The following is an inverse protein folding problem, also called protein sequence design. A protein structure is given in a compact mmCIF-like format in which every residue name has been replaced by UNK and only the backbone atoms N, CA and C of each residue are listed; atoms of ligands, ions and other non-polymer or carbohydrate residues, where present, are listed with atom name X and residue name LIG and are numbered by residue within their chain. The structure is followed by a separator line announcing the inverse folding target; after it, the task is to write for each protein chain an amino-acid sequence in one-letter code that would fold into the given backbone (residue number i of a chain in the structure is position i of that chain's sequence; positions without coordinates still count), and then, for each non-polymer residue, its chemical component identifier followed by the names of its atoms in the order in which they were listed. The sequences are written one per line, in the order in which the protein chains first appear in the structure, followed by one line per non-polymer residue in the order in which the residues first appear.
data_IF_932415282952
#
_entry.id   IF_932415282952
#
_cell.length_a   1.000
_cell.length_b   1.000
_cell.length_c   1.000
_cell.angle_alpha   90.00
_cell.angle_beta   90.00
_cell.angle_gamma   90.00
#
_symmetry.space_group_name_H-M   'P 1'
#
loop_
_entity.id
_entity.type
_entity.pdbx_description
1 polymer ?
#
# COMPACT_ATOMS: atom_id res chain seq x y z
N UNK A 1 -41.30 -3.58 12.06
CA UNK A 1 -40.46 -4.72 13.20
C UNK A 1 -41.14 -3.63 14.39
N UNK A 2 -41.13 -3.54 15.29
CA UNK A 2 -41.01 -2.86 16.84
C UNK A 2 -39.76 -2.92 16.99
N UNK A 3 -39.88 -1.51 17.19
CA UNK A 3 -38.33 -1.15 17.56
C UNK A 3 -38.75 -1.01 19.03
N UNK A 4 -38.00 -2.49 19.99
CA UNK A 4 -38.21 -2.60 21.47
C UNK A 4 -37.22 -1.56 21.88
N UNK A 5 -37.14 -0.30 21.82
CA UNK A 5 -36.31 0.52 23.04
C UNK A 5 -36.79 -0.25 24.21
N UNK A 6 -35.49 -0.65 24.34
CA UNK A 6 -34.82 -1.56 26.10
C UNK A 6 -34.41 -0.17 26.54
N UNK A 7 -34.64 0.52 27.61
CA UNK A 7 -34.46 1.58 28.89
C UNK A 7 -34.14 0.91 29.75
N UNK A 8 -32.42 0.82 29.96
CA UNK A 8 -31.99 0.79 31.10
C UNK A 8 -32.27 1.45 32.07
N UNK A 9 -33.06 1.37 33.11
CA UNK A 9 -33.43 2.14 34.06
C UNK A 9 -32.53 1.92 34.99
N UNK A 10 -31.27 2.55 35.14
CA UNK A 10 -30.16 2.81 36.44
C UNK A 10 -31.05 3.98 37.15
N UNK A 11 -31.08 3.74 38.89
CA UNK A 11 -31.13 4.28 39.87
C UNK A 11 -29.94 5.53 39.78
N UNK A 12 -29.95 6.80 40.18
CA UNK A 12 -28.64 7.03 40.20
C UNK A 12 -28.97 7.88 41.49
N UNK A 13 -28.14 6.98 42.31
CA UNK A 13 -27.74 7.30 43.76
C UNK A 13 -26.11 6.93 43.80
N UNK A 14 -25.28 8.15 43.83
CA UNK A 14 -23.80 7.82 43.55
C UNK A 14 -23.73 6.61 44.79
N UNK A 15 -22.82 5.86 44.79
CA UNK A 15 -22.52 4.79 45.50
C UNK A 15 -21.42 5.70 46.63
N UNK A 16 -22.01 6.29 47.62
CA UNK A 16 -21.64 7.03 48.86
C UNK A 16 -21.03 6.21 49.56
N UNK A 17 -19.17 5.82 50.25
CA UNK A 17 -19.38 5.49 51.48
C UNK A 17 -19.18 6.26 52.48
N UNK A 18 -20.18 6.54 53.41
CA UNK A 18 -20.21 7.72 54.51
C UNK A 18 -19.37 6.83 55.33
N UNK A 19 -18.40 7.14 56.37
CA UNK A 19 -17.83 6.31 57.60
C UNK A 19 -17.60 7.70 58.77
N UNK A 20 -17.64 6.98 59.93
CA UNK A 20 -16.83 7.98 61.14
C UNK A 20 -15.64 8.66 61.30
N UNK A 21 -15.30 9.02 60.19
CA UNK A 21 -13.77 9.32 60.01
C UNK A 21 -13.26 10.17 61.31
N UNK A 22 -14.06 11.28 61.91
CA UNK A 22 -13.69 11.73 63.08
C UNK A 22 -13.35 10.72 64.04
N UNK A 23 -14.36 9.90 64.36
CA UNK A 23 -14.37 8.95 65.73
C UNK A 23 -12.69 7.96 65.55
N UNK A 24 -13.04 7.59 64.00
CA UNK A 24 -11.70 6.37 63.60
C UNK A 24 -10.46 7.53 64.00
N UNK A 25 -10.16 8.32 63.44
CA UNK A 25 -8.83 9.33 63.65
C UNK A 25 -8.89 9.77 65.43
N UNK A 26 -9.58 10.14 66.01
CA UNK A 26 -10.11 10.28 67.39
C UNK A 26 -9.11 9.27 68.12
N UNK A 27 -9.79 8.01 67.91
CA UNK A 27 -9.57 6.34 68.86
C UNK A 27 -7.76 6.52 68.08
N UNK A 28 -7.14 6.64 66.48
CA UNK A 28 -6.09 6.33 66.48
C UNK A 28 -5.16 7.09 66.83
N UNK A 29 -5.40 8.41 67.56
CA UNK A 29 -4.65 9.11 68.21
C UNK A 29 -4.20 8.66 69.59
N UNK A 30 -5.56 8.68 70.30
CA UNK A 30 -5.52 7.75 71.51
C UNK A 30 -4.64 6.79 71.66
N UNK A 31 -4.81 5.86 70.79
CA UNK A 31 -3.91 4.93 70.86
C UNK A 31 -2.51 4.74 70.72
N UNK A 32 -2.36 6.03 70.37
CA UNK A 32 -0.91 6.42 69.64
C UNK A 32 -0.49 7.61 70.67
N UNK A 33 -1.10 7.96 71.14
CA UNK A 33 -0.30 9.32 72.56
C UNK A 33 0.70 8.78 73.30
N UNK A 34 0.29 7.45 73.73
CA UNK A 34 1.21 6.87 75.08
C UNK A 34 2.44 6.62 74.13
N UNK A 35 3.09 6.77 73.29
CA UNK A 35 4.26 6.43 72.40
C UNK A 35 4.73 7.38 71.89
N UNK A 36 4.06 8.99 72.42
CA UNK A 36 4.52 10.04 71.81
C UNK A 36 5.90 10.76 72.05
N UNK A 37 6.42 10.22 73.63
CA UNK A 37 7.78 10.89 74.49
C UNK A 37 8.12 9.66 75.30
N UNK A 38 7.28 7.95 74.43
CA UNK A 38 8.09 7.08 75.36
C UNK A 38 9.75 6.72 75.01
N UNK A 39 10.33 6.83 76.32
CA UNK A 39 12.31 6.71 75.66
C UNK A 39 12.67 5.13 76.06
N UNK A 40 13.00 4.58 74.92
CA UNK A 40 13.00 2.91 74.79
C UNK A 40 14.12 2.92 75.81
N UNK A 41 14.21 1.87 76.99
CA UNK A 41 15.36 1.53 77.76
C UNK A 41 16.02 0.08 77.34
N UNK A 42 16.71 -0.81 77.78
CA UNK A 42 17.17 -1.86 77.21
C UNK A 42 16.28 -3.29 77.62
N UNK A 43 15.14 -2.84 79.17
CA UNK A 43 14.70 -3.67 80.11
C UNK A 43 13.14 -3.08 79.46
N UNK A 44 12.70 -2.41 78.63
CA UNK A 44 11.42 -2.26 77.95
C UNK A 44 11.81 -2.80 76.19
N UNK A 45 12.48 -3.60 75.70
CA UNK A 45 12.90 -3.32 74.36
C UNK A 45 11.35 -4.66 73.83
N UNK A 46 11.07 -5.59 74.34
CA UNK A 46 10.62 -6.86 74.58
C UNK A 46 8.74 -5.95 74.91
N UNK A 47 8.77 -5.49 75.79
CA UNK A 47 7.69 -4.83 76.03
C UNK A 47 7.52 -3.58 74.38
N UNK A 48 8.15 -2.72 74.18
CA UNK A 48 7.72 -2.43 73.07
C UNK A 48 7.88 -2.92 71.82
N UNK A 49 8.48 -3.63 72.10
CA UNK A 49 8.49 -4.99 70.06
C UNK A 49 7.07 -5.08 69.92
N UNK A 50 6.67 -5.81 71.02
CA UNK A 50 4.81 -6.17 71.14
C UNK A 50 3.99 -4.74 70.96
N UNK A 51 4.34 -3.60 71.45
CA UNK A 51 3.33 -2.69 71.27
C UNK A 51 3.48 -2.34 69.80
N UNK A 52 4.85 -2.44 68.97
CA UNK A 52 4.75 -1.92 67.79
C UNK A 52 4.06 -2.77 66.89
N UNK A 53 4.04 -4.57 67.51
CA UNK A 53 3.26 -5.25 66.73
C UNK A 53 1.71 -5.07 66.40
N UNK A 54 1.35 -4.64 68.27
CA UNK A 54 0.08 -4.14 68.07
C UNK A 54 -0.80 -2.90 67.03
N UNK A 55 0.37 -1.85 66.87
CA UNK A 55 -0.06 -0.68 66.38
C UNK A 55 0.33 -1.21 64.89
N UNK A 56 0.79 -2.13 64.12
CA UNK A 56 1.02 -2.59 63.27
C UNK A 56 -0.30 -3.38 62.17
N UNK A 57 -0.75 -4.08 63.64
CA UNK A 57 -2.14 -5.06 63.38
C UNK A 57 -3.00 -4.15 63.60
N UNK A 58 -3.58 -3.13 63.89
CA UNK A 58 -4.28 -2.00 64.06
C UNK A 58 -4.46 -1.45 63.15
N UNK A 59 -3.08 -0.81 62.17
CA UNK A 59 -2.99 -0.15 61.02
C UNK A 59 -3.59 -1.20 60.50
N UNK A 60 -3.41 -2.63 59.98
CA UNK A 60 -3.98 -3.30 58.98
C UNK A 60 -5.00 -3.27 58.91
N UNK A 61 -5.56 -3.70 60.37
CA UNK A 61 -7.24 -4.19 60.74
C UNK A 61 -8.21 -2.49 59.60
N UNK A 62 -7.47 -1.68 60.25
CA UNK A 62 -8.44 -0.32 59.16
C UNK A 62 -8.39 -0.51 57.88
N UNK A 63 -7.07 -0.44 57.19
CA UNK A 63 -6.62 -0.95 55.89
C UNK A 63 -7.44 -1.83 55.12
N UNK A 64 -7.26 -3.08 55.96
CA UNK A 64 -8.11 -4.29 55.48
C UNK A 64 -9.96 -3.91 55.45
N UNK A 65 -10.36 -3.31 56.10
CA UNK A 65 -11.82 -3.17 56.40
C UNK A 65 -12.03 -2.24 55.17
N UNK A 66 -10.89 -1.02 55.00
CA UNK A 66 -11.34 0.09 53.62
C UNK A 66 -11.50 -1.23 52.40
N UNK A 67 -10.70 -1.78 52.31
CA UNK A 67 -10.42 -2.46 50.92
C UNK A 67 -11.82 -3.76 50.93
N UNK A 68 -12.01 -3.82 52.22
CA UNK A 68 -13.63 -4.45 52.01
C UNK A 68 -14.62 -3.63 51.83
N UNK A 69 -14.78 -2.55 52.18
CA UNK A 69 -15.50 -1.83 51.82
C UNK A 69 -16.06 -1.00 50.53
N UNK A 70 -14.34 -0.96 50.05
CA UNK A 70 -14.12 -0.75 48.52
C UNK A 70 -15.17 -1.61 47.46
N UNK A 71 -14.22 -3.72 47.81
CA UNK A 71 -14.97 -4.30 46.94
C UNK A 71 -16.46 -4.61 47.31
N UNK A 72 -16.92 -4.21 47.92
CA UNK A 72 -18.55 -4.25 48.64
C UNK A 72 -19.32 -3.64 47.44
N UNK A 73 -18.67 -2.35 47.24
CA UNK A 73 -19.44 -1.31 46.70
C UNK A 73 -18.75 -1.42 44.63
N UNK A 74 -17.68 -2.52 44.58
CA UNK A 74 -17.44 -2.16 43.37
C UNK A 74 -17.66 -3.34 42.81
N UNK A 75 -18.19 -4.30 43.69
CA UNK A 75 -18.48 -5.81 43.61
C UNK A 75 -20.66 -5.60 42.07
N UNK A 76 -20.98 -4.69 42.86
CA UNK A 76 -22.23 -4.78 41.99
C UNK A 76 -22.01 -4.12 40.71
N UNK A 77 -21.67 -2.86 40.61
CA UNK A 77 -20.66 -2.40 39.34
C UNK A 77 -19.99 -3.12 38.48
N UNK A 78 -19.11 -3.92 38.83
CA UNK A 78 -18.38 -4.92 38.03
C UNK A 78 -19.28 -5.91 37.44
N UNK A 79 -20.55 -6.62 38.22
CA UNK A 79 -21.46 -7.46 37.93
C UNK A 79 -22.39 -7.06 36.77
N UNK A 80 -22.87 -5.70 37.00
CA UNK A 80 -23.46 -4.74 35.95
C UNK A 80 -22.56 -4.29 34.51
N UNK A 81 -21.36 -4.54 34.44
CA UNK A 81 -20.86 -4.06 33.85
C UNK A 81 -20.39 -5.70 32.88
N UNK A 82 -20.11 -6.48 33.81
CA UNK A 82 -20.30 -7.58 33.06
C UNK A 82 -21.55 -8.02 32.32
N UNK A 83 -22.70 -8.37 32.74
CA UNK A 83 -24.24 -7.94 32.73
C UNK A 83 -24.41 -7.31 30.70
N UNK A 84 -24.06 -6.43 30.70
CA UNK A 84 -24.07 -5.11 29.84
C UNK A 84 -23.02 -5.44 29.19
N UNK A 85 -22.25 -6.18 29.42
CA UNK A 85 -20.52 -6.48 27.91
C UNK A 85 -21.68 -7.65 27.58
N UNK A 86 -21.90 -8.80 28.55
CA UNK A 86 -23.14 -10.09 27.85
C UNK A 86 -24.29 -10.16 26.89
N UNK A 87 -24.86 -8.82 27.35
CA UNK A 87 -25.78 -8.16 26.33
C UNK A 87 -25.49 -8.05 25.06
N UNK A 88 -24.24 -6.81 25.10
CA UNK A 88 -23.79 -6.49 23.61
C UNK A 88 -22.65 -7.48 23.01
N UNK A 89 -22.36 -8.79 23.65
CA UNK A 89 -21.70 -9.83 23.00
C UNK A 89 -22.55 -10.57 22.10
N UNK A 90 -23.75 -10.21 22.40
CA UNK A 90 -24.97 -11.25 22.10
C UNK A 90 -24.81 -10.38 20.14
N UNK A 91 -24.95 -8.91 20.40
CA UNK A 91 -25.04 -8.65 19.29
C UNK A 91 -24.09 -7.70 18.41
N UNK A 92 -22.94 -8.27 18.89
CA UNK A 92 -21.32 -8.62 18.50
C UNK A 92 -20.88 -9.77 17.59
N UNK A 93 -21.75 -11.30 18.58
CA UNK A 93 -21.84 -12.03 17.50
C UNK A 93 -22.95 -12.18 16.59
N UNK A 94 -23.94 -12.06 16.70
CA UNK A 94 -25.01 -12.13 15.30
C UNK A 94 -24.36 -11.05 14.55
N UNK A 95 -23.63 -9.83 14.21
CA UNK A 95 -23.04 -8.89 13.63
C UNK A 95 -21.74 -9.86 12.98
N UNK A 96 -21.43 -10.09 13.70
CA UNK A 96 -19.82 -11.06 13.23
C UNK A 96 -20.52 -12.32 12.12
N UNK A 97 -21.10 -12.98 12.67
CA UNK A 97 -22.14 -13.74 11.93
C UNK A 97 -22.30 -13.67 10.47
N UNK A 98 -23.17 -12.23 10.60
CA UNK A 98 -23.47 -11.56 9.74
C UNK A 98 -22.62 -10.47 8.04
N UNK A 99 -21.59 -10.49 8.81
CA UNK A 99 -20.89 -9.96 8.18
C UNK A 99 -20.00 -11.01 7.35
N UNK A 100 -19.75 -12.34 8.54
CA UNK A 100 -18.73 -13.49 7.30
C UNK A 100 -20.08 -13.91 6.34
N UNK A 101 -20.57 -14.26 6.56
CA UNK A 101 -21.83 -14.36 5.38
C UNK A 101 -22.18 -13.79 4.26
N UNK A 102 -21.87 -12.39 4.70
CA UNK A 102 -21.95 -11.62 3.58
C UNK A 102 -20.61 -11.70 2.75
N UNK A 103 -19.42 -11.87 3.30
CA UNK A 103 -18.19 -11.92 2.72
C UNK A 103 -17.80 -13.06 1.83
N UNK A 104 -18.55 -14.36 2.54
CA UNK A 104 -18.77 -15.46 1.49
C UNK A 104 -19.84 -15.51 0.62
N UNK A 105 -20.83 -14.55 0.74
CA UNK A 105 -21.55 -14.52 -0.83
C UNK A 105 -21.14 -13.30 -1.47
N UNK A 106 -19.86 -12.69 -1.31
CA UNK A 106 -19.31 -11.81 -2.29
C UNK A 106 -17.81 -12.44 -3.07
N UNK A 107 -17.41 -13.37 -2.60
CA UNK A 107 -16.09 -13.91 -2.37
C UNK A 107 -17.22 -15.17 -3.53
N UNK A 108 -18.02 -15.66 -3.61
CA UNK A 108 -18.71 -16.84 -4.32
C UNK A 108 -19.03 -16.38 -5.38
N UNK A 109 -19.94 -14.85 -5.46
CA UNK A 109 -20.02 -13.79 -6.80
C UNK A 109 -18.87 -13.73 -7.43
N UNK A 110 -17.61 -13.15 -6.97
CA UNK A 110 -16.42 -13.11 -7.07
C UNK A 110 -15.89 -14.06 -8.16
N UNK A 111 -15.77 -15.06 -7.67
CA UNK A 111 -15.17 -16.37 -7.90
C UNK A 111 -16.43 -17.07 -9.27
N UNK A 112 -17.89 -16.97 -8.88
CA UNK A 112 -18.56 -17.14 -10.49
C UNK A 112 -18.08 -15.93 -11.43
N UNK A 113 -18.10 -14.79 -11.37
CA UNK A 113 -17.41 -13.81 -11.98
C UNK A 113 -16.29 -14.21 -12.78
N UNK A 114 -15.23 -14.78 -12.14
CA UNK A 114 -13.86 -15.08 -12.62
C UNK A 114 -14.38 -16.59 -13.69
N UNK A 115 -14.87 -17.02 -13.16
CA UNK A 115 -15.20 -18.00 -14.20
C UNK A 115 -15.76 -17.86 -15.71
N UNK A 116 -17.00 -17.12 -15.21
CA UNK A 116 -17.56 -15.98 -16.70
C UNK A 116 -16.65 -15.67 -17.06
N UNK A 117 -15.51 -14.91 -17.26
CA UNK A 117 -14.73 -14.04 -17.68
C UNK A 117 -13.66 -15.18 -18.31
N UNK A 118 -13.20 -16.42 -17.83
CA UNK A 118 -12.46 -17.32 -18.23
C UNK A 118 -13.21 -18.40 -19.34
N UNK A 119 -14.44 -18.28 -19.41
CA UNK A 119 -15.52 -18.39 -20.58
C UNK A 119 -15.24 -17.33 -21.65
N UNK A 120 -15.61 -16.22 -21.49
CA UNK A 120 -15.53 -15.08 -22.05
C UNK A 120 -13.87 -14.69 -22.94
N UNK A 121 -13.09 -15.36 -21.88
CA UNK A 121 -11.57 -15.13 -22.41
C UNK A 121 -11.54 -16.29 -23.75
N UNK A 122 -12.20 -17.68 -23.10
CA UNK A 122 -11.99 -18.74 -24.15
C UNK A 122 -12.94 -18.48 -25.78
N UNK A 123 -14.19 -17.98 -25.33
CA UNK A 123 -14.93 -17.26 -26.66
C UNK A 123 -14.31 -16.39 -27.71
N UNK A 124 -13.96 -15.42 -26.43
CA UNK A 124 -12.88 -14.19 -27.62
C UNK A 124 -11.56 -15.12 -28.53
N UNK A 125 -11.11 -15.97 -28.02
CA UNK A 125 -9.83 -16.67 -28.20
C UNK A 125 -10.62 -17.23 -29.54
N UNK A 126 -11.38 -18.39 -29.11
CA UNK A 126 -11.64 -19.05 -30.60
C UNK A 126 -12.85 -18.37 -31.59
N UNK A 127 -13.20 -17.34 -31.28
CA UNK A 127 -13.75 -16.15 -32.11
C UNK A 127 -12.86 -15.29 -33.37
N UNK A 128 -11.68 -14.95 -32.60
CA UNK A 128 -10.61 -14.23 -33.13
C UNK A 128 -9.75 -15.66 -34.02
N UNK A 129 -9.72 -16.76 -33.45
CA UNK A 129 -8.14 -17.28 -33.97
C UNK A 129 -9.35 -18.63 -35.14
N UNK A 130 -10.57 -18.61 -35.57
CA UNK A 130 -11.37 -19.49 -35.89
C UNK A 130 -10.86 -20.06 -37.11
N UNK A 131 -10.27 -21.23 -37.36
CA UNK A 131 -9.74 -21.47 -38.85
C UNK A 131 -7.78 -21.72 -38.67
N UNK A 132 -7.61 -21.68 -37.11
CA UNK A 132 -6.18 -22.14 -36.93
C UNK A 132 -6.24 -23.62 -36.89
N UNK A 133 -5.58 -24.29 -37.52
CA UNK A 133 -5.55 -25.90 -36.99
C UNK A 133 -4.99 -25.82 -35.42
N UNK A 134 -3.96 -24.92 -35.20
CA UNK A 134 -4.21 -24.70 -33.80
C UNK A 134 -3.97 -23.62 -33.26
N UNK A 135 -4.87 -23.41 -32.29
CA UNK A 135 -5.31 -22.07 -31.63
C UNK A 135 -3.95 -21.84 -30.42
N UNK A 136 -3.32 -20.57 -30.67
CA UNK A 136 -2.16 -20.64 -29.59
C UNK A 136 -2.57 -20.95 -28.17
N UNK A 137 -2.40 -21.52 -26.83
CA UNK A 137 -2.62 -21.66 -26.02
C UNK A 137 -2.64 -19.91 -25.62
N UNK A 138 -2.95 -19.01 -25.57
CA UNK A 138 -2.88 -17.64 -25.21
C UNK A 138 -3.69 -17.58 -23.88
N UNK A 139 -2.71 -17.43 -22.67
CA UNK A 139 -3.01 -17.19 -21.38
C UNK A 139 -3.01 -16.15 -21.46
N UNK A 140 -4.35 -15.33 -21.31
CA UNK A 140 -4.83 -14.39 -20.23
C UNK A 140 -4.91 -14.14 -19.27
N UNK A 141 -4.42 -13.13 -18.41
CA UNK A 141 -4.56 -13.45 -17.01
C UNK A 141 -5.79 -12.67 -16.65
N UNK A 142 -6.48 -13.18 -15.67
CA UNK A 142 -7.25 -12.61 -15.23
C UNK A 142 -7.23 -11.12 -14.63
N UNK A 143 -7.64 -10.02 -14.69
CA UNK A 143 -6.93 -8.85 -14.37
C UNK A 143 -7.74 -8.01 -13.14
N UNK A 144 -7.16 -8.28 -11.92
CA UNK A 144 -8.33 -8.21 -10.61
C UNK A 144 -9.21 -7.21 -10.36
N UNK A 145 -9.15 -6.00 -11.65
CA UNK A 145 -10.14 -4.74 -11.59
C UNK A 145 -11.51 -5.86 -12.47
N UNK A 146 -11.41 -6.73 -13.29
CA UNK A 146 -12.56 -7.47 -13.67
C UNK A 146 -13.65 -7.48 -13.12
N UNK A 147 -12.89 -8.30 -11.66
CA UNK A 147 -13.61 -8.78 -10.10
C UNK A 147 -14.52 -8.03 -9.72
N UNK A 148 -14.28 -6.83 -9.72
CA UNK A 148 -15.05 -5.41 -9.30
C UNK A 148 -16.40 -5.73 -9.59
N UNK A 149 -17.59 -5.72 -9.07
CA UNK A 149 -18.97 -5.58 -8.93
C UNK A 149 -19.55 -4.72 -10.18
N UNK A 150 -18.70 -3.84 -9.83
CA UNK A 150 -18.81 -2.22 -11.15
C UNK A 150 -18.38 -2.35 -12.49
N UNK A 151 -17.45 -3.16 -12.91
CA UNK A 151 -17.10 -3.60 -14.37
C UNK A 151 -17.87 -4.27 -14.72
N UNK A 152 -18.10 -4.11 -16.16
CA UNK A 152 -19.22 -4.32 -16.63
C UNK A 152 -18.97 -5.66 -17.90
N UNK A 153 -19.48 -6.79 -17.88
CA UNK A 153 -18.72 -7.83 -19.07
C UNK A 153 -18.37 -7.10 -20.75
N UNK A 154 -18.97 -6.02 -20.95
CA UNK A 154 -18.56 -5.58 -22.18
C UNK A 154 -17.56 -4.99 -22.10
N UNK A 155 -17.12 -4.40 -21.11
CA UNK A 155 -15.73 -3.63 -20.99
C UNK A 155 -14.66 -4.73 -20.95
N UNK A 156 -14.84 -5.56 -19.91
CA UNK A 156 -13.94 -6.83 -19.87
C UNK A 156 -13.94 -7.64 -21.00
N UNK A 157 -14.69 -7.83 -21.92
CA UNK A 157 -14.67 -8.14 -23.34
C UNK A 157 -13.81 -7.30 -24.46
N UNK A 158 -13.81 -6.42 -24.26
CA UNK A 158 -13.46 -5.32 -25.50
C UNK A 158 -11.77 -5.18 -24.72
N UNK A 159 -11.31 -5.03 -23.20
CA UNK A 159 -10.13 -5.57 -22.67
C UNK A 159 -9.62 -6.49 -23.34
N UNK A 160 -10.08 -7.89 -23.40
CA UNK A 160 -9.56 -8.96 -23.69
C UNK A 160 -9.31 -8.76 -25.44
N UNK A 161 -10.06 -8.30 -26.08
CA UNK A 161 -10.18 -8.32 -27.69
C UNK A 161 -8.63 -7.63 -27.69
N UNK A 162 -8.63 -6.66 -27.18
CA UNK A 162 -7.17 -5.64 -27.14
C UNK A 162 -5.90 -6.82 -27.33
N UNK A 163 -6.09 -7.22 -25.70
CA UNK A 163 -4.73 -8.03 -25.45
C UNK A 163 -4.79 -9.33 -26.28
N UNK A 164 -5.77 -9.73 -26.94
CA UNK A 164 -5.51 -10.59 -28.28
C UNK A 164 -5.25 -9.49 -29.27
N UNK A 165 -5.47 -8.78 -29.84
CA UNK A 165 -4.89 -7.79 -31.17
C UNK A 165 -3.35 -8.02 -30.82
N UNK A 166 -2.94 -7.33 -29.62
CA UNK A 166 -2.00 -6.91 -29.34
C UNK A 166 -0.77 -8.12 -29.37
N UNK A 167 -0.81 -9.67 -29.21
CA UNK A 167 -0.43 -11.10 -29.03
C UNK A 167 -0.51 -11.25 -30.70
N UNK A 168 -1.43 -11.02 -31.13
CA UNK A 168 -0.96 -11.27 -32.36
C UNK A 168 -0.21 -10.41 -33.34
N UNK A 169 -0.31 -9.26 -33.01
CA UNK A 169 0.78 -8.25 -33.75
C UNK A 169 2.02 -8.63 -33.30
N UNK A 170 2.24 -9.03 -31.84
CA UNK A 170 3.74 -9.37 -31.59
C UNK A 170 4.06 -10.54 -32.30
N UNK A 171 2.91 -11.67 -32.51
CA UNK A 171 3.62 -12.99 -32.75
C UNK A 171 4.28 -12.72 -34.19
N UNK A 172 2.67 -11.50 -35.10
CA UNK A 172 3.41 -11.45 -36.75
C UNK A 172 4.28 -10.83 -36.97
N UNK A 173 5.17 -9.98 -35.52
CA UNK A 173 6.72 -9.36 -36.19
C UNK A 173 7.57 -10.15 -35.61
N UNK A 174 7.35 -11.04 -34.94
CA UNK A 174 8.63 -12.31 -34.70
C UNK A 174 8.43 -12.92 -35.61
N UNK A 175 7.26 -13.80 -36.88
CA UNK A 175 7.39 -14.22 -37.98
C UNK A 175 7.82 -13.22 -38.49
N UNK A 176 7.44 -12.21 -39.00
CA UNK A 176 7.99 -11.34 -40.03
C UNK A 176 9.56 -11.40 -39.60
N UNK A 177 10.00 -11.35 -38.42
CA UNK A 177 11.58 -10.95 -38.69
C UNK A 177 12.40 -12.49 -38.49
N UNK A 178 11.69 -13.46 -38.12
CA UNK A 178 12.23 -14.80 -38.55
C UNK A 178 12.12 -15.12 -39.98
N UNK A 179 11.11 -14.34 -40.87
CA UNK A 179 11.00 -14.58 -41.92
C UNK A 179 12.23 -13.74 -42.37
N UNK A 180 12.58 -12.27 -42.71
CA UNK A 180 13.21 -11.66 -42.78
C UNK A 180 14.76 -12.33 -43.13
N UNK A 181 15.30 -12.91 -41.73
CA UNK A 181 16.02 -13.26 -41.30
C UNK A 181 16.58 -14.46 -42.40
N UNK A 182 15.45 -15.20 -42.44
CA UNK A 182 15.69 -16.66 -43.69
C UNK A 182 15.91 -15.93 -45.13
N UNK A 183 14.79 -15.18 -44.99
CA UNK A 183 15.78 -14.34 -46.74
C UNK A 183 17.02 -13.32 -46.64
N UNK A 184 17.44 -12.80 -45.79
CA UNK A 184 18.54 -12.22 -45.92
C UNK A 184 19.60 -13.40 -45.90
N UNK A 185 19.56 -14.43 -44.88
CA UNK A 185 20.26 -15.59 -45.15
C UNK A 185 20.44 -16.64 -46.43
N UNK A 186 18.89 -16.80 -47.57
CA UNK A 186 19.56 -16.52 -48.90
C UNK A 186 19.92 -16.28 -49.89
N UNK A 187 19.70 -14.60 -49.63
CA UNK A 187 20.27 -13.68 -50.45
C UNK A 187 22.11 -13.95 -50.27
N UNK A 188 22.36 -14.21 -48.95
CA UNK A 188 23.75 -14.24 -48.75
C UNK A 188 24.20 -15.37 -49.56
N UNK A 189 23.59 -16.68 -49.36
CA UNK A 189 24.03 -17.85 -50.01
C UNK A 189 23.77 -17.54 -51.46
N UNK A 190 23.26 -17.02 -52.35
CA UNK A 190 23.07 -17.08 -53.35
C UNK A 190 23.94 -16.07 -54.27
N UNK A 191 24.37 -14.80 -53.61
CA UNK A 191 25.36 -14.24 -53.26
C UNK A 191 27.06 -14.66 -53.58
N UNK A 192 26.88 -15.68 -52.23
CA UNK A 192 28.63 -16.43 -52.30
C UNK A 192 28.78 -17.42 -53.47
N UNK A 193 27.60 -17.90 -53.74
CA UNK A 193 27.64 -18.91 -55.07
C UNK A 193 27.85 -18.34 -56.32
N UNK A 194 27.08 -17.26 -56.22
CA UNK A 194 27.31 -16.22 -57.83
C UNK A 194 28.78 -15.94 -57.65
N UNK A 195 29.60 -15.45 -56.55
CA UNK A 195 30.84 -15.02 -56.41
C UNK A 195 31.78 -16.44 -56.75
N UNK A 196 31.55 -17.16 -55.83
CA UNK A 196 32.23 -18.46 -56.48
C UNK A 196 32.08 -19.09 -57.44
N UNK A 197 31.08 -18.70 -58.86
CA UNK A 197 31.14 -19.52 -59.67
C UNK A 197 31.92 -18.56 -60.41
N UNK A 198 31.94 -17.00 -60.46
CA UNK A 198 32.49 -15.98 -61.32
C UNK A 198 33.78 -15.82 -61.39
N UNK A 199 34.61 -16.37 -59.89
CA UNK A 199 35.82 -16.36 -59.51
C UNK A 199 36.59 -17.92 -59.30
N UNK A 200 35.78 -18.41 -59.86
CA UNK A 200 36.15 -20.25 -59.64
C UNK A 200 36.69 -20.28 -58.72
N UNK A 201 36.15 -19.77 -57.32
CA UNK A 201 36.42 -20.44 -55.79
C UNK A 201 35.73 -21.46 -55.49
N UNK A 202 35.51 -22.08 -54.22
CA UNK A 202 34.90 -23.09 -53.51
C UNK A 202 34.97 -23.08 -52.30
N UNK A 203 34.23 -21.56 -51.97
CA UNK A 203 33.93 -20.97 -50.30
C UNK A 203 32.97 -21.77 -49.83
N UNK A 204 33.00 -22.35 -48.90
CA UNK A 204 31.57 -23.06 -48.29
C UNK A 204 30.97 -21.35 -47.73
N UNK A 205 29.96 -21.46 -48.03
CA UNK A 205 28.58 -20.35 -47.65
C UNK A 205 28.08 -20.23 -46.18
N UNK A 206 28.61 -21.20 -45.14
CA UNK A 206 28.55 -21.09 -43.76
C UNK A 206 29.44 -20.02 -43.48
N UNK A 207 30.68 -19.75 -43.53
CA UNK A 207 31.84 -18.95 -43.38
C UNK A 207 31.03 -17.74 -43.47
N UNK A 208 30.42 -17.29 -43.97
CA UNK A 208 30.23 -16.08 -44.45
C UNK A 208 28.66 -15.46 -44.07
N UNK A 209 28.24 -16.73 -43.34
CA UNK A 209 26.68 -16.37 -42.44
C UNK A 209 27.69 -16.47 -40.79
N UNK A 210 27.79 -14.91 -40.13
CA UNK A 210 28.33 -15.16 -39.11
C UNK A 210 27.25 -14.10 -38.15
N UNK A 211 27.11 -14.12 -36.86
CA UNK A 211 26.77 -12.93 -35.97
C UNK A 211 26.17 -11.78 -36.75
N UNK A 212 27.38 -11.39 -37.80
CA UNK A 212 27.31 -9.82 -38.10
C UNK A 212 25.99 -10.13 -39.16
N UNK A 213 26.39 -11.00 -39.82
CA UNK A 213 25.67 -11.24 -41.36
C UNK A 213 23.77 -11.16 -40.93
N UNK A 214 23.93 -11.69 -39.49
CA UNK A 214 22.41 -12.31 -38.99
C UNK A 214 21.97 -10.97 -38.83
N UNK A 215 23.31 -9.74 -38.43
CA UNK A 215 22.59 -8.59 -37.78
C UNK A 215 21.85 -7.86 -38.35
N UNK A 216 20.36 -7.25 -38.40
CA UNK A 216 19.37 -6.64 -38.95
C UNK A 216 19.20 -5.60 -38.95
N UNK A 217 20.27 -4.65 -37.51
CA UNK A 217 20.77 -3.58 -37.67
C UNK A 217 21.62 -3.05 -39.07
N UNK A 218 22.32 -3.90 -39.62
CA UNK A 218 23.24 -3.71 -40.64
C UNK A 218 22.96 -4.15 -42.19
N UNK A 219 22.70 -3.22 -42.46
CA UNK A 219 22.12 -3.15 -44.56
C UNK A 219 22.63 -4.25 -45.05
N UNK A 220 21.66 -4.71 -45.95
CA UNK A 220 22.33 -6.23 -46.52
C UNK A 220 23.40 -5.71 -47.53
N UNK A 221 23.29 -4.85 -48.54
CA UNK A 221 24.21 -4.28 -49.37
C UNK A 221 25.73 -4.19 -48.90
N UNK A 222 25.34 -3.56 -47.19
CA UNK A 222 26.95 -3.42 -46.92
C UNK A 222 28.00 -4.80 -46.76
N UNK A 223 27.02 -5.76 -45.80
CA UNK A 223 27.55 -7.29 -45.80
C UNK A 223 27.42 -7.64 -47.17
N UNK A 224 26.74 -7.54 -47.97
CA UNK A 224 27.32 -8.40 -49.63
C UNK A 224 28.51 -7.90 -50.29
N UNK A 225 28.29 -6.17 -50.09
CA UNK A 225 29.77 -5.61 -50.44
C UNK A 225 31.01 -6.27 -49.80
N UNK A 226 30.67 -6.03 -48.24
CA UNK A 226 32.10 -7.03 -47.47
C UNK A 226 32.40 -7.97 -48.31
N UNK A 227 31.36 -9.22 -48.59
CA UNK A 227 31.73 -10.40 -48.91
C UNK A 227 32.29 -9.84 -50.67
N UNK A 228 32.28 -9.35 -51.47
CA UNK A 228 32.78 -9.05 -52.80
C UNK A 228 33.97 -8.73 -52.91
N UNK A 229 34.52 -7.64 -51.57
CA UNK A 229 35.42 -6.84 -51.19
C UNK A 229 36.42 -8.22 -51.17
N UNK A 230 35.97 -9.60 -49.90
CA UNK A 230 36.77 -10.40 -49.55
C UNK A 230 37.50 -11.35 -50.90
N UNK A 231 36.06 -11.77 -51.67
CA UNK A 231 36.72 -12.40 -53.00
C UNK A 231 37.63 -12.08 -53.86
N UNK A 232 37.40 -10.40 -53.88
CA UNK A 232 38.47 -9.70 -54.86
C UNK A 232 39.88 -9.42 -54.05
N UNK A 233 40.25 -9.51 -52.50
CA UNK A 233 41.45 -9.42 -52.03
C UNK A 233 41.52 -11.10 -52.33
N UNK A 234 41.44 -12.29 -52.69
CA UNK A 234 41.32 -13.50 -52.81
C UNK A 234 42.40 -13.78 -53.58
N UNK A 235 42.08 -12.82 -54.94
CA UNK A 235 42.68 -13.10 -55.91
C UNK A 235 43.86 -11.97 -55.97
N UNK A 236 45.24 -12.80 -55.95
CA UNK A 236 46.34 -12.45 -55.70
C UNK A 236 46.88 -11.05 -56.50
N UNK A 237 47.11 -9.84 -55.98
CA UNK A 237 47.25 -8.31 -56.21
C UNK A 237 48.23 -7.80 -55.71
N UNK A 238 49.42 -7.12 -56.62
CA UNK A 238 50.34 -7.18 -56.65
C UNK A 238 50.62 -5.47 -55.36
N UNK A 239 51.03 -4.96 -54.95
CA UNK A 239 51.36 -4.19 -53.34
C UNK A 239 50.87 -2.38 -54.25
N UNK A 240 50.51 -2.11 -53.08
CA UNK A 240 49.90 -0.64 -53.43
C UNK A 240 50.60 0.67 -53.04
N UNK A 241 50.39 1.79 -53.52
CA UNK A 241 50.92 3.43 -52.99
C UNK A 241 50.57 3.48 -51.98
N UNK A 242 51.19 4.14 -50.87
CA UNK A 242 50.62 4.66 -50.04
C UNK A 242 50.04 6.00 -49.73
N UNK A 243 49.78 6.60 -48.65
CA UNK A 243 48.91 8.12 -48.22
C UNK A 243 50.11 9.14 -48.09
N UNK A 244 49.72 10.73 -48.37
CA UNK A 244 50.17 11.71 -47.53
C UNK A 244 48.75 12.50 -47.06
N UNK A 245 49.44 13.41 -46.22
CA UNK A 245 48.44 13.69 -45.63
C UNK A 245 48.93 15.86 -45.30
N UNK A 246 47.41 16.00 -44.05
CA UNK A 246 47.40 17.09 -43.62
C UNK A 246 47.10 18.59 -44.31
N UNK A 247 47.25 19.44 -43.57
CA UNK A 247 46.14 20.26 -42.43
C UNK A 247 45.14 21.07 -42.58
N UNK A 248 44.51 20.94 -41.78
CA UNK A 248 43.99 21.93 -40.36
C UNK A 248 44.28 23.67 -40.37
N UNK A 249 44.01 24.68 -39.71
CA UNK A 249 42.87 24.31 -38.65
C UNK A 249 41.87 26.00 -38.55
N UNK A 250 41.24 25.84 -37.28
CA UNK A 250 40.89 26.78 -36.43
C UNK A 250 40.15 28.50 -36.72
N UNK A 251 39.63 28.78 -36.14
CA UNK A 251 39.02 28.63 -34.69
C UNK A 251 38.20 29.92 -34.33
N UNK A 252 37.09 30.13 -33.09
CA UNK A 252 36.67 31.03 -32.61
C UNK A 252 35.37 31.24 -31.99
N UNK A 253 35.00 32.28 -30.99
CA UNK A 253 34.79 31.77 -29.79
C UNK A 253 33.34 32.60 -29.00
N UNK A 254 33.23 31.70 -27.86
CA UNK A 254 32.40 32.56 -26.80
C UNK A 254 32.46 33.29 -26.77
N UNK A 255 31.50 34.45 -25.56
CA UNK A 255 30.30 33.88 -24.14
C UNK A 255 29.66 34.56 -24.00
N UNK A 256 28.72 34.01 -23.61
CA UNK A 256 27.87 34.77 -21.80
C UNK A 256 27.13 36.25 -22.34
N UNK A 257 26.42 36.40 -21.01
CA UNK A 257 25.68 35.52 -19.94
C UNK A 257 24.34 35.89 -19.27
N UNK A 258 23.86 35.11 -18.53
CA UNK A 258 23.30 35.53 -17.54
C UNK A 258 22.88 36.87 -16.62
N UNK A 259 21.87 37.26 -16.46
CA UNK A 259 21.38 37.38 -14.83
C UNK A 259 20.20 37.17 -14.64
N UNK A 260 20.30 36.42 -13.47
CA UNK A 260 19.62 36.75 -11.75
C UNK A 260 18.60 37.75 -11.92
N UNK A 261 17.42 37.60 -11.47
CA UNK A 261 16.77 38.01 -10.37
C UNK A 261 16.05 38.97 -9.80
N UNK A 262 14.69 39.22 -8.90
CA UNK A 262 14.72 38.46 -8.04
C UNK A 262 12.82 38.38 -7.18
N UNK A 263 12.20 37.86 -6.79
CA UNK A 263 11.65 37.71 -5.89
C UNK A 263 10.31 39.16 -5.83
N UNK A 264 9.67 39.11 -5.31
CA UNK A 264 8.61 39.34 -4.17
C UNK A 264 7.95 38.37 -3.05
N UNK A 265 8.50 38.28 -2.15
CA UNK A 265 8.28 37.94 -0.79
C UNK A 265 7.26 37.73 -0.64
N UNK A 266 6.59 36.78 0.55
CA UNK A 266 5.39 37.02 1.73
C UNK A 266 3.88 36.12 0.94
N UNK A 267 3.34 35.16 1.48
CA UNK A 267 2.86 35.34 2.65
C UNK A 267 2.85 33.61 3.56
N UNK A 268 3.26 33.55 4.52
CA UNK A 268 3.66 32.28 5.16
C UNK A 268 1.57 31.89 5.62
N UNK A 269 0.94 30.96 5.08
CA UNK A 269 -0.45 31.36 5.93
C UNK A 269 -0.43 30.27 7.10
N UNK A 270 -0.52 30.22 8.09
CA UNK A 270 -0.96 29.62 9.23
C UNK A 270 -2.37 28.97 9.48
N UNK A 271 -2.97 27.82 8.82
CA UNK A 271 -4.04 27.96 9.20
C UNK A 271 -4.62 27.10 10.61
N UNK A 272 -5.26 27.70 11.32
CA UNK A 272 -5.88 27.05 12.67
C UNK A 272 -7.36 26.63 12.55
N UNK A 273 -7.54 25.44 12.99
CA UNK A 273 -8.98 24.63 13.15
C UNK A 273 -9.21 24.37 14.67
N UNK A 274 -10.06 24.99 14.56
CA UNK A 274 -11.02 24.67 16.36
C UNK A 274 -11.71 24.46 15.84
N UNK A 275 -12.24 22.67 16.51
CA UNK A 275 -13.12 21.64 16.55
C UNK A 275 -13.52 22.00 17.80
N UNK A 276 -14.70 22.19 18.52
CA UNK A 276 -15.33 22.70 19.62
C UNK A 276 -16.96 21.40 19.46
N UNK A 277 -16.73 20.39 20.48
CA UNK A 277 -17.92 19.72 20.40
C UNK A 277 -18.94 20.55 22.10
N UNK A 278 -19.98 20.37 21.56
CA UNK A 278 -21.54 21.23 22.63
C UNK A 278 -22.54 20.83 22.63
N UNK A 279 -23.26 20.80 23.82
CA UNK A 279 -24.51 20.49 24.04
C UNK A 279 -25.70 21.38 22.58
N UNK A 280 -26.13 20.80 22.36
CA UNK A 280 -27.46 21.10 21.07
C UNK A 280 -28.14 22.04 21.82
N UNK A 281 -28.54 22.24 22.36
CA UNK A 281 -29.09 23.37 23.80
C UNK A 281 -28.87 24.64 23.73
N UNK A 282 -27.17 24.57 23.70
CA UNK A 282 -26.42 25.92 23.53
C UNK A 282 -26.07 26.13 21.93
N UNK A 283 -26.46 26.10 21.07
CA UNK A 283 -26.24 26.00 19.40
C UNK A 283 -26.24 27.29 19.12
N UNK A 284 -27.29 28.35 19.73
CA UNK A 284 -27.47 29.53 19.34
C UNK A 284 -26.26 30.30 19.89
N UNK A 285 -25.95 30.12 21.22
CA UNK A 285 -24.88 30.98 21.70
C UNK A 285 -23.90 31.04 21.19
N UNK A 286 -23.61 29.80 20.82
CA UNK A 286 -22.21 29.20 20.48
C UNK A 286 -21.97 29.97 18.75
N UNK A 287 -22.78 29.90 18.55
CA UNK A 287 -23.03 30.10 16.87
C UNK A 287 -22.85 32.00 16.80
N UNK A 288 -23.92 32.71 17.67
CA UNK A 288 -23.16 33.78 18.06
C UNK A 288 -22.09 34.51 18.62
N UNK A 289 -21.32 33.79 19.34
CA UNK A 289 -19.93 34.09 19.69
C UNK A 289 -19.15 33.65 18.77
N UNK A 290 -19.37 32.82 17.65
CA UNK A 290 -18.82 32.71 16.50
C UNK A 290 -18.66 33.59 15.54
N UNK A 291 -19.94 33.77 15.37
CA UNK A 291 -20.45 35.10 14.12
C UNK A 291 -18.78 36.36 14.99
N UNK A 292 -19.09 36.53 16.00
CA UNK A 292 -18.40 37.68 16.18
C UNK A 292 -17.30 37.86 16.06
N UNK A 293 -16.43 36.45 16.03
CA UNK A 293 -15.00 36.12 16.41
C UNK A 293 -14.50 35.80 14.67
N UNK A 294 -15.55 35.82 14.10
CA UNK A 294 -15.06 35.85 12.70
C UNK A 294 -15.34 37.39 11.73
N UNK A 295 -16.07 38.06 12.72
CA UNK A 295 -16.20 39.65 11.99
C UNK A 295 -14.44 40.53 12.21
N UNK A 296 -13.97 39.45 13.08
CA UNK A 296 -12.62 39.97 14.15
C UNK A 296 -11.55 39.93 13.01
N UNK A 297 -11.60 38.29 12.45
CA UNK A 297 -10.64 38.39 11.71
C UNK A 297 -11.33 38.06 9.97
N UNK A 298 -11.55 39.20 9.24
CA UNK A 298 -11.44 39.29 7.45
C UNK A 298 -10.60 38.51 6.98
N UNK A 299 -10.42 37.46 6.60
CA UNK A 299 -10.67 37.10 5.08
C UNK A 299 -10.98 36.15 4.76
N UNK A 300 -12.10 35.39 4.53
CA UNK A 300 -13.41 34.62 3.77
C UNK A 300 -13.14 33.74 2.81
N UNK A 301 -12.75 32.75 2.84
CA UNK A 301 -13.09 31.49 1.63
C UNK A 301 -13.75 30.46 1.70
N UNK A 302 -15.24 30.18 1.89
CA UNK A 302 -16.29 29.30 2.33
C UNK A 302 -16.43 28.18 1.19
N UNK A 303 -15.38 27.13 1.24
CA UNK A 303 -15.63 25.81 0.58
C UNK A 303 -16.88 25.34 0.94
N UNK A 304 -17.53 25.05 0.53
CA UNK A 304 -19.29 24.77 1.38
C UNK A 304 -18.75 22.89 0.73
N UNK A 305 -18.48 21.56 1.79
CA UNK A 305 -19.23 20.49 1.57
C UNK A 305 -19.93 20.03 2.65
#
# INVERSE_FOLDING_TARGET
MEEKQITVQTQETPPAISFNFDQLKAWAVGMTERYKDLVVTEDAIADVKRDMAELNKAKKAVDDARKEAVRRVSEPIKAFEAQIKEVTGIFESVYSALADQVKAFEAAQRDEKRIKILELIQECTTEKFCGAEYAPRIEIPVQDRWLNKTTTMKSIREDIIISLDRYIEEEQRKKALEQAKKDRVAAIENHVKALNQQYEFAFSVSKFIDGRALNMGIPLDQILSGIGTYFERMIPKKAPPKPVPEPTPTPGPIPDPEPETPAPTARKTATISIIIEYDMRNKSKIMECLSGLRDLCVNYAERRR
#
